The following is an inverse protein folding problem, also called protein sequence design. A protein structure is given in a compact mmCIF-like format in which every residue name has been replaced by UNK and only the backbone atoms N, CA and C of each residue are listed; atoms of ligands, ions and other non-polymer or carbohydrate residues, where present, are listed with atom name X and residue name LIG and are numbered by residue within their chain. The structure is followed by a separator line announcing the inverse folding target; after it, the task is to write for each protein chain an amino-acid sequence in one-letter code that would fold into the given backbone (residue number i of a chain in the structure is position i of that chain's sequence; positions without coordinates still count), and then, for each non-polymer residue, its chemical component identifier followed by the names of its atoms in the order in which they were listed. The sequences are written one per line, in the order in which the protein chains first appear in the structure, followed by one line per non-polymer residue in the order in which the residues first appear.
data_IF_940426721452
#
_entry.id   IF_940426721452
#
_cell.length_a   1.000
_cell.length_b   1.000
_cell.length_c   1.000
_cell.angle_alpha   90.00
_cell.angle_beta   90.00
_cell.angle_gamma   90.00
#
_symmetry.space_group_name_H-M   'P 1'
#
loop_
_entity.id
_entity.type
_entity.pdbx_description
1 polymer ?
#
# COMPACT_ATOMS: atom_id res chain seq x y z
N UNK A 1 20.50 -1.18 -6.52
CA UNK A 1 19.41 -1.66 -5.41
C UNK A 1 18.92 -0.54 -4.57
N UNK A 2 17.44 0.27 -5.30
CA UNK A 2 17.14 1.13 -4.91
C UNK A 2 16.34 1.18 -3.83
N UNK A 3 16.92 1.89 -2.64
CA UNK A 3 16.09 1.93 -1.21
C UNK A 3 15.34 3.25 -1.95
N UNK A 4 14.18 3.28 -1.72
CA UNK A 4 13.22 4.16 -1.87
C UNK A 4 13.92 4.80 -0.33
N UNK A 5 14.27 6.63 -0.31
CA UNK A 5 14.55 7.18 0.68
C UNK A 5 13.63 6.93 1.84
N UNK A 6 13.74 6.32 3.20
CA UNK A 6 13.16 6.38 4.27
C UNK A 6 12.02 7.22 4.52
N UNK A 7 12.28 8.53 4.12
CA UNK A 7 11.46 10.05 4.55
C UNK A 7 10.09 9.62 3.04
N UNK A 8 10.76 8.83 2.03
CA UNK A 8 9.77 8.88 0.96
C UNK A 8 8.75 8.18 1.46
N UNK A 9 8.71 6.44 2.09
CA UNK A 9 8.06 5.71 2.26
C UNK A 9 6.90 6.19 3.62
N UNK A 10 7.47 7.10 4.55
CA UNK A 10 6.71 8.11 5.24
C UNK A 10 5.85 8.95 5.08
N UNK A 11 6.29 9.30 3.83
CA UNK A 11 5.43 10.72 3.10
C UNK A 11 4.10 9.67 2.22
N UNK A 12 4.31 8.75 1.62
CA UNK A 12 3.56 8.09 0.96
C UNK A 12 2.59 7.05 1.72
N UNK A 13 2.94 6.95 2.75
CA UNK A 13 2.39 5.79 3.81
C UNK A 13 1.67 7.42 4.77
N UNK A 14 1.70 8.34 5.10
CA UNK A 14 0.99 9.27 5.69
C UNK A 14 -0.28 9.47 4.77
N UNK A 15 0.03 10.29 3.25
CA UNK A 15 -0.56 10.37 2.42
C UNK A 15 -1.73 8.94 1.90
N UNK A 16 -1.14 8.15 2.21
CA UNK A 16 -2.17 6.97 1.94
C UNK A 16 -3.29 6.99 3.07
N UNK A 17 -2.63 6.98 4.28
CA UNK A 17 -3.58 6.77 5.76
C UNK A 17 -4.96 7.61 5.90
N UNK A 18 -4.00 9.31 5.43
CA UNK A 18 -5.12 10.26 5.14
C UNK A 18 -5.98 10.03 4.25
N UNK A 19 -5.68 9.57 3.01
CA UNK A 19 -6.77 9.50 1.80
C UNK A 19 -7.69 8.19 2.11
N UNK A 20 -7.41 7.26 2.92
CA UNK A 20 -8.30 6.05 2.98
C UNK A 20 -8.89 6.27 4.41
N UNK A 21 -8.36 7.46 5.04
CA UNK A 21 -9.13 7.76 6.35
C UNK A 21 -10.06 9.03 5.95
N UNK A 22 -10.23 9.40 4.63
CA UNK A 22 -11.62 9.86 4.23
C UNK A 22 -10.84 11.55 4.09
N UNK A 23 -9.86 11.79 3.77
CA UNK A 23 -9.29 13.11 3.02
C UNK A 23 -9.18 13.10 2.10
N UNK A 24 -10.17 14.55 1.81
CA UNK A 24 -10.35 14.84 -0.36
C UNK A 24 -8.53 14.25 -0.89
N UNK A 25 -8.93 13.96 -2.15
CA UNK A 25 -8.02 13.58 -3.02
C UNK A 25 -8.37 13.82 -4.73
N UNK A 26 -7.99 14.64 -5.24
CA UNK A 26 -8.31 14.45 -6.36
C UNK A 26 -7.64 13.03 -7.44
N UNK A 27 -8.42 13.56 -8.76
CA UNK A 27 -8.58 11.66 -9.60
C UNK A 27 -6.99 11.35 -9.94
N UNK A 28 -6.13 12.73 -9.88
CA UNK A 28 -5.23 12.20 -10.82
C UNK A 28 -3.88 11.97 -9.38
N UNK A 29 -4.36 12.26 -8.03
CA UNK A 29 -3.98 12.01 -6.49
C UNK A 29 -4.10 10.41 -6.45
N UNK A 30 -5.36 10.11 -6.64
CA UNK A 30 -5.26 8.91 -6.47
C UNK A 30 -5.05 7.68 -7.40
N UNK A 31 -4.94 8.12 -8.91
CA UNK A 31 -4.15 7.47 -9.69
C UNK A 31 -2.82 7.41 -9.60
N UNK A 32 -2.49 8.47 -8.56
CA UNK A 32 -1.07 8.20 -7.98
C UNK A 32 -0.34 7.77 -7.34
N UNK A 33 -1.30 7.52 -5.92
CA UNK A 33 -1.18 6.56 -4.55
C UNK A 33 -1.51 5.32 -5.68
N UNK A 34 -2.42 5.06 -6.26
CA UNK A 34 -2.95 3.44 -6.44
C UNK A 34 -0.93 3.34 -7.18
N UNK A 35 -0.76 3.49 -8.16
CA UNK A 35 0.72 3.36 -8.70
C UNK A 35 1.61 3.16 -8.06
N UNK A 36 1.88 4.40 -6.75
CA UNK A 36 2.81 4.37 -5.41
C UNK A 36 2.91 3.09 -5.07
N UNK A 37 1.53 2.95 -4.54
CA UNK A 37 1.46 1.56 -3.63
C UNK A 37 1.95 0.01 -4.11
N UNK A 38 1.51 0.72 -5.45
CA UNK A 38 1.64 -1.11 -6.05
C UNK A 38 3.05 -1.43 -6.48
N UNK A 39 3.52 0.16 -6.59
CA UNK A 39 5.62 -0.19 -6.89
C UNK A 39 5.97 -0.66 -5.33
N UNK A 40 5.16 0.01 -4.12
CA UNK A 40 5.86 -0.14 -3.00
C UNK A 40 5.40 -1.98 -2.81
N UNK A 41 4.36 -2.77 -3.09
CA UNK A 41 4.12 -3.86 -2.72
C UNK A 41 5.07 -4.47 -3.56
N UNK A 42 5.32 -4.57 -5.25
CA UNK A 42 6.19 -5.43 -5.72
C UNK A 42 7.42 -4.78 -4.65
N UNK A 43 8.58 -3.97 -4.51
CA UNK A 43 9.56 -3.90 -3.89
C UNK A 43 9.55 -4.79 -2.84
N UNK A 44 8.43 -4.59 -1.63
CA UNK A 44 8.55 -5.67 -0.36
C UNK A 44 8.17 -6.86 -1.07
N UNK A 45 7.78 -7.19 -2.00
CA UNK A 45 7.80 -8.78 -2.57
C UNK A 45 8.70 -9.35 -2.57
N UNK A 46 9.66 -8.49 -3.32
CA UNK A 46 10.82 -8.90 -3.99
C UNK A 46 11.97 -9.03 -2.92
N UNK A 47 11.86 -7.98 -1.80
CA UNK A 47 13.18 -7.79 -1.02
C UNK A 47 12.71 -9.07 0.24
N UNK A 48 10.95 -9.41 0.50
CA UNK A 48 10.65 -10.56 1.37
C UNK A 48 11.72 -11.95 0.64
N UNK A 49 10.99 -11.82 -0.91
CA UNK A 49 11.48 -13.48 -1.28
C UNK A 49 13.68 -13.14 -1.38
N UNK A 50 14.16 -12.31 -1.48
CA UNK A 50 15.48 -12.46 -1.42
C UNK A 50 15.90 -12.43 0.20
N UNK A 51 15.29 -12.05 0.95
CA UNK A 51 15.46 -12.42 2.61
C UNK A 51 15.22 -14.02 2.74
N UNK A 52 13.91 -14.54 2.10
CA UNK A 52 13.71 -15.73 2.59
C UNK A 52 14.70 -16.60 1.59
N UNK A 53 14.72 -16.56 0.91
CA UNK A 53 16.15 -17.36 -0.07
C UNK A 53 17.26 -17.32 0.34
N UNK A 54 17.98 -15.89 1.20
CA UNK A 54 18.98 -15.70 2.35
C UNK A 54 18.35 -16.83 3.42
N UNK A 55 17.76 -16.81 3.62
CA UNK A 55 16.90 -17.50 4.85
C UNK A 55 17.74 -19.03 5.00
N UNK A 56 16.92 -19.23 3.83
CA UNK A 56 16.95 -20.98 3.39
C UNK A 56 18.36 -21.30 2.96
N UNK A 57 19.39 -20.34 2.50
CA UNK A 57 20.88 -20.69 2.09
C UNK A 57 21.36 -21.05 3.55
N UNK A 58 21.23 -20.25 4.73
CA UNK A 58 21.60 -20.06 5.81
C UNK A 58 21.11 -21.42 6.59
N UNK A 59 20.16 -21.84 6.77
CA UNK A 59 19.43 -22.79 7.20
C UNK A 59 19.84 -24.06 6.63
N UNK A 60 20.24 -24.11 5.61
CA UNK A 60 21.09 -25.43 4.71
C UNK A 60 22.53 -25.32 5.22
N UNK A 61 23.51 -24.39 5.67
CA UNK A 61 25.09 -24.54 6.15
C UNK A 61 24.85 -24.96 7.49
N UNK A 62 25.65 -26.12 8.57
CA UNK A 62 25.14 -26.24 9.69
C UNK A 62 26.36 -25.43 9.90
N UNK A 63 27.23 -24.59 9.16
CA UNK A 63 28.13 -24.17 9.38
C UNK A 63 27.83 -22.56 9.94
N UNK A 64 26.84 -22.50 9.44
CA UNK A 64 26.21 -21.07 9.63
C UNK A 64 25.82 -20.33 10.76
N UNK A 65 26.49 -19.23 10.99
CA UNK A 65 26.00 -18.56 12.69
C UNK A 65 24.62 -18.23 13.03
N UNK A 66 24.16 -19.04 14.40
CA UNK A 66 22.96 -18.55 14.66
C UNK A 66 22.92 -16.97 14.58
N UNK A 67 23.83 -15.97 14.58
CA UNK A 67 23.47 -14.81 14.83
C UNK A 67 23.02 -14.21 13.51
N UNK A 68 23.27 -15.14 12.15
CA UNK A 68 23.22 -14.22 11.03
C UNK A 68 21.90 -14.77 10.72
N UNK A 69 21.15 -15.94 11.31
CA UNK A 69 19.73 -16.78 10.73
C UNK A 69 18.67 -15.61 12.09
N UNK A 70 19.45 -15.64 13.00
CA UNK A 70 18.41 -14.53 13.89
C UNK A 70 18.11 -13.29 12.96
N UNK A 71 19.21 -12.76 12.17
CA UNK A 71 19.09 -11.62 11.65
C UNK A 71 18.37 -11.21 10.49
N UNK A 72 17.96 -12.75 9.64
CA UNK A 72 17.74 -12.78 8.66
C UNK A 72 16.23 -12.76 8.90
N UNK A 73 15.81 -13.88 9.82
CA UNK A 73 14.61 -14.13 10.26
C UNK A 73 13.75 -12.52 10.95
N UNK A 74 14.19 -11.68 11.82
CA UNK A 74 14.17 -10.54 11.99
C UNK A 74 13.40 -9.17 10.58
N UNK A 75 14.35 -9.50 9.61
CA UNK A 75 14.01 -9.02 8.54
C UNK A 75 12.49 -9.37 7.87
N UNK A 76 12.84 -10.89 7.69
CA UNK A 76 11.67 -11.18 7.18
C UNK A 76 10.14 -11.02 7.60
N UNK A 77 10.19 -10.67 9.13
CA UNK A 77 9.28 -10.53 9.96
C UNK A 77 9.02 -8.93 9.61
N UNK A 78 10.04 -8.27 9.95
CA UNK A 78 10.01 -6.77 9.35
C UNK A 78 9.10 -6.35 8.07
N UNK A 79 9.82 -6.93 6.82
CA UNK A 79 9.03 -6.95 5.51
C UNK A 79 7.63 -7.48 5.56
N UNK A 80 7.18 -8.62 6.53
CA UNK A 80 5.74 -9.13 6.25
C UNK A 80 5.17 -8.57 6.66
N UNK A 81 5.20 -7.39 7.75
CA UNK A 81 4.63 -6.89 8.48
C UNK A 81 4.33 -5.11 7.43
N UNK A 82 5.21 -4.92 7.28
CA UNK A 82 5.36 -3.83 5.81
C UNK A 82 4.51 -4.47 4.50
N UNK A 83 4.75 -5.39 4.28
CA UNK A 83 3.89 -6.06 2.78
C UNK A 83 2.48 -5.97 3.45
N UNK A 84 2.01 -5.88 4.39
CA UNK A 84 0.65 -6.36 4.61
C UNK A 84 -0.05 -4.82 4.97
N UNK A 85 0.40 -4.14 5.66
CA UNK A 85 0.37 -2.57 5.93
C UNK A 85 -0.37 -1.82 4.15
N UNK A 86 1.08 -2.22 3.53
CA UNK A 86 1.31 -1.50 1.90
C UNK A 86 -0.26 -2.69 1.37
N UNK A 87 -0.93 -3.65 1.88
CA UNK A 87 -1.95 -4.39 0.87
C UNK A 87 -3.46 -4.07 1.69
N UNK A 88 -3.37 -3.87 2.97
CA UNK A 88 -4.55 -3.00 3.72
C UNK A 88 -4.78 -1.49 3.35
N UNK A 89 -3.68 -0.99 3.14
CA UNK A 89 -3.89 0.79 2.35
C UNK A 89 -4.33 0.65 0.87
N UNK A 90 -3.52 -0.18 0.75
CA UNK A 90 -4.23 -0.81 -1.49
C UNK A 90 -6.04 -0.75 -1.28
N UNK A 91 -6.14 -2.02 -0.62
CA UNK A 91 -7.52 -2.10 -0.19
C UNK A 91 -8.28 -0.91 0.12
N UNK A 92 -7.65 -0.16 1.28
CA UNK A 92 -8.54 1.26 1.53
C UNK A 92 -9.08 2.17 0.67
N UNK A 93 -7.91 2.39 -0.39
CA UNK A 93 -7.67 3.44 -1.51
C UNK A 93 -8.80 3.07 -2.11
N UNK A 94 -8.87 1.48 -2.93
CA UNK A 94 -9.71 0.96 -3.84
C UNK A 94 -10.69 1.55 -3.53
N UNK A 95 -11.42 1.28 -2.01
CA UNK A 95 -12.87 1.08 -1.47
C UNK A 95 -13.03 2.67 -1.31
N UNK A 96 -12.39 3.47 -1.22
CA UNK A 96 -12.20 5.15 -1.07
C UNK A 96 -12.56 5.59 -2.43
N UNK A 97 -12.15 5.15 -3.51
CA UNK A 97 -11.75 5.36 -5.18
C UNK A 97 -13.33 4.71 -5.46
N UNK A 98 -14.25 3.89 -5.05
CA UNK A 98 -15.31 3.57 -5.14
C UNK A 98 -16.59 4.65 -4.70
N UNK A 99 -16.27 4.83 -3.34
CA UNK A 99 -16.93 5.53 -2.57
C UNK A 99 -17.27 7.15 -3.13
N UNK A 100 -15.99 7.57 -3.51
CA UNK A 100 -16.43 8.81 -4.33
C UNK A 100 -16.62 8.85 -5.76
N UNK A 101 -16.73 7.89 -6.50
CA UNK A 101 -17.32 7.37 -7.62
C UNK A 101 -18.78 7.81 -7.36
N UNK A 102 -19.28 6.67 -6.59
CA UNK A 102 -20.76 6.62 -6.12
C UNK A 102 -21.33 7.85 -5.85
N UNK A 103 -20.47 8.76 -5.21
CA UNK A 103 -20.80 10.23 -4.32
C UNK A 103 -21.20 11.10 -5.84
N UNK A 104 -19.95 10.89 -6.48
CA UNK A 104 -20.00 11.60 -7.35
C UNK A 104 -21.61 11.27 -8.86
N UNK A 105 -21.84 9.76 -9.08
CA UNK A 105 -22.76 9.36 -10.01
C UNK A 105 -23.89 9.76 -8.87
N UNK A 106 -24.56 9.62 -7.74
CA UNK A 106 -25.29 10.07 -7.16
C UNK A 106 -26.11 11.67 -7.25
N UNK A 107 -24.69 12.73 -7.60
CA UNK A 107 -24.81 14.14 -7.12
C UNK A 107 -25.30 14.38 -8.48
N UNK A 108 -24.65 13.72 -9.82
CA UNK A 108 -25.13 13.65 -11.16
C UNK A 108 -26.22 13.53 -11.44
N UNK A 109 -26.86 12.39 -10.76
CA UNK A 109 -28.12 11.72 -11.17
C UNK A 109 -29.41 12.73 -10.68
N UNK A 110 -28.83 13.18 -9.26
CA UNK A 110 -29.67 14.32 -8.85
C UNK A 110 -29.33 15.89 -9.49
N UNK A 111 -28.61 16.23 -9.55
CA UNK A 111 -28.35 17.60 -10.50
C UNK A 111 -29.45 17.27 -11.73
N UNK A 112 -29.15 16.16 -13.12
CA UNK A 112 -29.63 16.05 -14.08
C UNK A 112 -31.10 15.56 -13.82
N UNK A 113 -31.84 15.49 -12.86
CA UNK A 113 -33.34 15.23 -13.10
C UNK A 113 -33.86 17.21 -12.86
N UNK A 114 -34.85 17.30 -14.37
CA UNK A 114 -35.96 18.57 -14.23
C UNK A 114 -37.18 18.69 -13.44
N UNK A 115 -37.41 16.99 -13.14
CA UNK A 115 -38.29 16.74 -12.04
C UNK A 115 -38.90 16.95 -10.49
N UNK A 116 -37.41 17.89 -9.89
CA UNK A 116 -37.45 18.25 -8.23
C UNK A 116 -38.16 19.51 -8.01
N UNK A 117 -39.00 20.35 -8.68
CA UNK A 117 -40.17 21.18 -8.14
C UNK A 117 -41.22 21.50 -9.03
N UNK A 118 -42.05 20.90 -8.19
CA UNK A 118 -43.63 21.71 -7.82
C UNK A 118 -44.61 20.81 -6.95
N UNK A 119 -45.35 21.70 -5.96
CA UNK A 119 -46.34 21.31 -5.16
C UNK A 119 -47.48 20.54 -5.21
#
# INVERSE_FOLDING_TARGET
MSHVPEKLDLALVRRLRQVVGGEVATEAELRALAEQADGWVRATDAQLHSAEGRLTELNGDPASPIAEIATEVRRVEALSREREEARLLIQGLERRTRELRTAWLKHHAESGSPFGQQP
#
